data_IF_032604649009
#
_entry.id   IF_032604649009
#
_cell.length_a   1.000
_cell.length_b   1.000
_cell.length_c   1.000
_cell.angle_alpha   90.00
_cell.angle_beta   90.00
_cell.angle_gamma   90.00
#
_symmetry.space_group_name_H-M   'P 1'
#
loop_
_entity.id
_entity.type
_entity.pdbx_description
1 polymer ?
#
# COMPACT_ATOMS: atom_id res chain seq x y z
N UNK A 1 0.44 -17.58 1.98
CA UNK A 1 1.70 -16.13 2.34
C UNK A 1 0.45 -14.92 1.91
N UNK A 2 0.65 -14.09 2.65
CA UNK A 2 0.09 -12.70 1.97
C UNK A 2 1.09 -12.31 0.83
N UNK A 3 0.04 -11.88 -0.02
CA UNK A 3 0.93 -11.06 -1.12
C UNK A 3 0.66 -9.60 -1.01
N UNK A 4 1.91 -9.01 -0.77
CA UNK A 4 1.85 -7.26 -0.33
C UNK A 4 2.68 -6.78 -1.51
N UNK A 5 2.09 -5.83 -1.84
CA UNK A 5 2.78 -4.70 -3.09
C UNK A 5 2.57 -3.78 -2.57
N UNK A 6 3.90 -3.36 -2.98
CA UNK A 6 4.26 -2.01 -2.59
C UNK A 6 4.21 -0.85 -4.15
N UNK A 7 3.82 0.22 -4.04
CA UNK A 7 3.84 1.43 -4.95
C UNK A 7 3.75 2.65 -4.77
N UNK A 8 5.16 3.05 -5.76
CA UNK A 8 5.94 4.80 -5.27
C UNK A 8 6.73 4.63 -6.93
N UNK A 9 6.62 5.72 -7.55
CA UNK A 9 7.07 6.37 -8.56
C UNK A 9 8.54 6.27 -7.98
N UNK A 10 9.04 6.48 -6.93
CA UNK A 10 10.48 6.49 -6.46
C UNK A 10 11.01 5.78 -6.14
N UNK A 11 12.33 4.99 -7.05
CA UNK A 11 13.02 3.71 -7.08
C UNK A 11 13.53 4.10 -5.48
N UNK A 12 13.80 4.38 -4.88
CA UNK A 12 14.96 4.55 -3.51
C UNK A 12 13.64 4.28 -2.41
N UNK A 13 12.64 5.12 -2.78
CA UNK A 13 11.52 4.78 -1.54
C UNK A 13 10.94 3.64 -1.68
N UNK A 14 10.64 3.24 -3.12
CA UNK A 14 10.46 1.75 -3.32
C UNK A 14 11.10 0.54 -2.47
N UNK A 15 12.49 0.62 -3.01
CA UNK A 15 13.15 -0.08 -1.63
C UNK A 15 13.52 -0.26 -0.35
N UNK A 16 13.42 0.92 -0.09
CA UNK A 16 13.52 1.47 1.38
C UNK A 16 12.21 0.82 1.75
N UNK A 17 11.23 0.86 1.20
CA UNK A 17 9.90 0.20 2.00
C UNK A 17 10.29 -1.68 2.10
N UNK A 18 10.57 -1.94 0.45
CA UNK A 18 10.67 -3.06 0.41
C UNK A 18 11.69 -3.95 1.68
N UNK A 19 12.90 -3.22 1.64
CA UNK A 19 13.40 -3.44 2.69
C UNK A 19 13.49 -3.70 3.87
N UNK A 20 12.03 -2.75 4.46
CA UNK A 20 11.48 -2.94 5.59
C UNK A 20 10.86 -3.81 5.98
N UNK A 21 10.04 -4.55 5.12
CA UNK A 21 9.01 -5.31 4.71
C UNK A 21 9.63 -6.75 4.40
N UNK A 22 10.67 -6.86 3.99
CA UNK A 22 11.62 -8.10 4.25
C UNK A 22 12.57 -8.03 5.14
N UNK A 23 12.72 -7.83 5.92
CA UNK A 23 13.55 -8.02 7.30
C UNK A 23 12.25 -7.87 8.22
N UNK A 24 10.97 -7.22 8.27
CA UNK A 24 10.22 -7.53 9.56
C UNK A 24 9.46 -8.80 9.41
N UNK A 25 9.23 -9.09 7.86
CA UNK A 25 8.17 -10.16 7.72
C UNK A 25 8.63 -11.24 6.64
N UNK A 26 9.53 -11.67 6.48
CA UNK A 26 9.97 -12.70 5.87
C UNK A 26 9.60 -13.68 5.31
N UNK A 27 9.11 -14.55 6.69
CA UNK A 27 8.30 -15.54 6.27
C UNK A 27 6.81 -15.31 6.31
N UNK A 28 6.23 -14.10 6.52
CA UNK A 28 4.35 -14.16 6.32
C UNK A 28 4.35 -13.48 4.85
N UNK A 29 5.46 -12.68 4.25
CA UNK A 29 4.72 -12.55 2.87
C UNK A 29 5.67 -12.65 1.63
N UNK A 30 4.98 -12.16 0.44
CA UNK A 30 5.72 -12.18 -0.35
C UNK A 30 5.35 -10.74 -1.32
N UNK A 31 6.50 -10.41 -1.61
CA UNK A 31 6.23 -8.85 -2.14
C UNK A 31 6.97 -8.74 -3.65
N UNK A 32 6.01 -8.00 -4.44
CA UNK A 32 5.94 -7.61 -5.57
C UNK A 32 5.78 -5.48 -5.03
N UNK A 33 6.36 -5.39 -6.57
CA UNK A 33 6.45 -3.88 -6.36
C UNK A 33 6.10 -3.20 -7.67
N UNK A 34 5.61 -1.95 -8.16
CA UNK A 34 4.91 -1.08 -9.23
C UNK A 34 5.66 -0.03 -9.09
N UNK A 35 6.10 0.95 -10.27
CA UNK A 35 6.56 2.10 -10.49
C UNK A 35 5.56 3.54 -10.21
N UNK A 36 4.42 2.96 -10.92
CA UNK A 36 3.37 4.11 -10.83
C UNK A 36 1.46 3.27 -11.04
N UNK A 37 1.03 3.62 -10.81
CA UNK A 37 -0.45 3.74 -10.30
C UNK A 37 -1.12 3.01 -10.90
N UNK A 38 -1.05 3.28 -12.63
CA UNK A 38 -1.54 2.08 -13.49
C UNK A 38 -1.09 0.87 -13.08
N UNK A 39 0.28 0.87 -13.03
CA UNK A 39 0.75 -0.79 -12.86
C UNK A 39 0.67 -1.34 -11.62
N UNK A 40 0.54 -0.63 -10.62
CA UNK A 40 0.27 -0.89 -9.42
C UNK A 40 -1.19 -1.77 -9.05
N UNK A 41 -2.19 -0.54 -10.03
CA UNK A 41 -3.55 -1.12 -10.18
C UNK A 41 -3.68 -2.35 -10.64
N UNK A 42 -2.79 -2.57 -12.18
CA UNK A 42 -3.44 -3.88 -13.13
C UNK A 42 -2.72 -4.98 -12.17
N UNK A 43 -1.11 -4.42 -11.42
CA UNK A 43 -0.50 -5.77 -10.69
C UNK A 43 -1.31 -6.08 -9.30
N UNK A 44 -1.97 -5.82 -9.03
CA UNK A 44 -3.26 -5.48 -7.43
C UNK A 44 -4.01 -6.95 -7.89
N UNK A 45 -4.92 -6.62 -9.30
CA UNK A 45 -6.04 -7.20 -9.72
C UNK A 45 -5.02 -8.02 -10.10
N UNK A 46 -4.04 -8.57 -10.88
CA UNK A 46 -3.66 -9.62 -11.74
C UNK A 46 -3.08 -10.54 -10.75
N UNK A 47 -2.29 -9.76 -10.13
CA UNK A 47 -1.41 -10.99 -9.15
C UNK A 47 -2.39 -11.59 -7.66
N UNK A 48 -3.00 -10.46 -7.65
CA UNK A 48 -4.13 -10.93 -6.31
C UNK A 48 -3.81 -10.06 -4.98
N UNK A 49 -3.00 -8.85 -4.90
CA UNK A 49 -2.83 -8.40 -3.47
C UNK A 49 -4.02 -8.47 -2.71
N UNK A 50 -3.07 -8.61 -1.56
CA UNK A 50 -3.76 -8.77 -0.46
C UNK A 50 -3.90 -7.69 0.67
N UNK A 51 -2.68 -6.84 0.14
CA UNK A 51 -2.13 -5.72 1.01
C UNK A 51 -1.61 -4.97 -0.10
N UNK A 52 -1.67 -3.59 -0.09
CA UNK A 52 -0.92 -2.50 -0.77
C UNK A 52 -0.30 -1.60 0.13
N UNK A 53 1.02 -1.37 -0.27
CA UNK A 53 1.33 0.03 0.24
C UNK A 53 1.47 1.06 -0.69
N UNK A 54 1.27 1.85 -0.93
CA UNK A 54 0.30 2.54 -2.01
C UNK A 54 0.63 4.28 -1.95
N UNK A 55 1.88 4.94 -2.29
CA UNK A 55 1.78 6.46 -2.84
C UNK A 55 0.48 6.80 -3.01
N UNK A 56 0.47 8.29 -3.01
CA UNK A 56 -0.80 8.90 -3.12
C UNK A 56 0.19 9.62 -4.60
N UNK A 57 0.84 10.65 -4.55
CA UNK A 57 1.51 11.66 -5.62
C UNK A 57 2.48 11.14 -6.27
N UNK A 58 1.55 10.61 -7.68
CA UNK A 58 2.47 10.45 -8.69
C UNK A 58 2.18 10.48 -9.81
N UNK A 59 3.17 10.45 -10.54
CA UNK A 59 2.52 11.04 -12.41
C UNK A 59 1.78 10.40 -13.02
N UNK A 60 0.43 11.06 -13.52
CA UNK A 60 -0.86 10.36 -14.60
C UNK A 60 -1.27 9.82 -13.23
N UNK A 61 -1.67 8.37 -13.26
CA UNK A 61 -3.01 8.39 -11.79
C UNK A 61 -2.15 8.16 -10.85
N UNK A 62 -2.64 8.78 -10.07
CA UNK A 62 -2.67 8.73 -8.15
C UNK A 62 -3.14 7.98 -7.45
N UNK A 63 -1.99 7.57 -6.23
CA UNK A 63 -2.36 6.58 -5.41
C UNK A 63 -3.84 6.01 -5.06
N UNK A 64 -4.89 7.27 -5.02
CA UNK A 64 -6.33 7.29 -4.53
C UNK A 64 -7.01 6.65 -5.50
N UNK A 65 -6.68 7.60 -7.22
CA UNK A 65 -7.86 6.74 -7.90
C UNK A 65 -6.99 4.78 -7.65
N UNK A 66 -5.67 4.49 -8.29
CA UNK A 66 -5.77 3.80 -8.41
C UNK A 66 -6.28 2.65 -7.32
N UNK A 67 -6.20 3.09 -5.70
CA UNK A 67 -6.70 1.97 -4.99
C UNK A 67 -8.02 2.01 -5.54
N UNK A 68 -8.52 3.06 -6.02
CA UNK A 68 -10.41 2.94 -5.70
C UNK A 68 -10.65 1.74 -7.17
N UNK A 69 -9.65 1.71 -8.36
CA UNK A 69 -9.66 1.06 -9.02
C UNK A 69 -9.81 -0.52 -8.84
N UNK A 70 -8.96 -0.52 -8.03
CA UNK A 70 -8.26 -1.72 -7.09
C UNK A 70 -9.26 -2.30 -6.85
N UNK A 71 -10.22 -1.65 -5.46
CA UNK A 71 -11.04 -1.76 -4.77
C UNK A 71 -12.63 -2.14 -5.28
N UNK A 72 -12.97 -1.49 -6.36
CA UNK A 72 -14.07 -1.80 -7.45
C UNK A 72 -13.93 -3.46 -7.77
N UNK A 73 -12.58 -4.03 -7.96
CA UNK A 73 -12.74 -5.59 -8.48
C UNK A 73 -12.08 -6.61 -7.48
N UNK A 74 -11.58 -5.83 -6.49
CA UNK A 74 -11.49 -6.73 -4.76
C UNK A 74 -11.21 -5.98 -3.90
N UNK A 75 -12.63 -6.15 -3.50
CA UNK A 75 -12.90 -4.92 -2.39
C UNK A 75 -12.61 -5.65 -1.08
N UNK A 76 -11.94 -6.55 -0.89
CA UNK A 76 -11.22 -7.18 0.48
C UNK A 76 -9.58 -6.96 0.55
N UNK A 77 -9.58 -6.54 -0.65
CA UNK A 77 -8.01 -6.08 -0.26
C UNK A 77 -7.81 -4.79 0.33
N UNK A 78 -6.92 -4.98 1.04
CA UNK A 78 -6.28 -3.86 2.21
C UNK A 78 -5.40 -2.45 1.61
N UNK A 79 -5.61 -1.46 1.76
CA UNK A 79 -4.57 -0.34 1.46
C UNK A 79 -4.35 0.34 2.83
N UNK A 80 -3.04 0.19 2.60
CA UNK A 80 -2.38 1.28 3.73
C UNK A 80 -1.52 2.41 2.57
N UNK A 81 -1.90 3.98 3.18
CA UNK A 81 -1.55 4.65 1.89
C UNK A 81 0.02 5.31 2.45
N UNK A 82 0.88 5.57 1.81
CA UNK A 82 2.13 6.23 2.48
C UNK A 82 2.81 6.78 1.69
N UNK A 83 2.84 8.41 2.23
CA UNK A 83 2.80 9.29 1.62
C UNK A 83 3.79 10.90 1.76
N UNK A 84 4.33 11.63 1.01
CA UNK A 84 5.01 12.51 2.24
C UNK A 84 4.06 14.17 2.17
N UNK A 85 2.64 13.92 1.73
CA UNK A 85 1.85 15.03 2.09
C UNK A 85 0.73 14.64 3.06
N UNK A 86 0.34 15.69 3.91
CA UNK A 86 -0.68 15.59 4.58
C UNK A 86 -1.57 16.10 4.42
N UNK A 87 -2.37 16.36 3.48
CA UNK A 87 -3.22 16.94 2.85
C UNK A 87 -4.42 16.26 3.32
N UNK A 88 -5.41 17.46 4.07
CA UNK A 88 -6.73 16.57 4.13
C UNK A 88 -7.40 15.90 3.65
N UNK A 89 -7.55 16.64 2.08
CA UNK A 89 -8.55 15.80 1.33
C UNK A 89 -8.01 14.36 0.60
N UNK A 90 -7.02 14.36 0.94
CA UNK A 90 -6.15 13.40 0.63
C UNK A 90 -6.71 12.29 1.86
N UNK A 91 -6.46 12.43 2.95
CA UNK A 91 -6.67 11.50 4.65
C UNK A 91 -8.15 11.16 4.35
N UNK A 92 -8.93 12.21 3.67
CA UNK A 92 -10.20 12.57 3.72
C UNK A 92 -10.58 11.62 2.89
N UNK A 93 -10.00 11.16 1.40
CA UNK A 93 -10.80 10.55 0.60
C UNK A 93 -10.64 9.00 0.80
N UNK A 94 -8.68 8.40 1.81
CA UNK A 94 -8.64 7.25 2.23
C UNK A 94 -9.35 6.92 3.22
N UNK A 95 -9.63 7.73 3.98
CA UNK A 95 -11.02 6.90 5.02
C UNK A 95 -12.10 6.44 3.94
N UNK A 96 -12.73 7.39 3.21
CA UNK A 96 -13.93 6.57 2.45
C UNK A 96 -13.45 5.80 1.66
N UNK A 97 -12.57 5.35 0.95
CA UNK A 97 -12.02 4.46 0.45
C UNK A 97 -12.02 2.89 1.69
N UNK A 98 -11.77 3.85 2.85
CA UNK A 98 -11.65 1.98 4.01
C UNK A 98 -10.33 1.77 3.99
N UNK A 99 -9.25 2.83 3.36
CA UNK A 99 -7.55 2.68 3.97
C UNK A 99 -7.76 1.77 5.45
N UNK A 100 -6.96 1.52 5.65
CA UNK A 100 -5.99 0.52 6.78
C UNK A 100 -5.87 1.78 7.51
N UNK A 101 -4.91 2.37 7.15
CA UNK A 101 -3.65 3.30 7.64
C UNK A 101 -3.23 4.41 6.28
N UNK A 102 -2.82 5.34 6.77
CA UNK A 102 -1.98 7.20 6.28
C UNK A 102 -0.72 6.93 6.92
N UNK A 103 0.42 6.68 6.66
CA UNK A 103 1.62 7.17 7.15
C UNK A 103 2.28 8.38 6.11
N UNK A 104 2.82 8.98 6.95
CA UNK A 104 3.83 10.26 6.57
C UNK A 104 4.83 9.67 6.44
N UNK A 105 5.55 10.47 5.11
CA UNK A 105 7.39 10.16 5.22
C UNK A 105 7.52 11.10 5.62
N UNK A 106 8.52 11.10 6.34
CA UNK A 106 9.76 9.73 6.08
C UNK A 106 9.29 8.79 7.20
N UNK A 107 8.92 7.13 6.88
CA UNK A 107 8.12 6.90 7.43
C UNK A 107 9.29 6.36 8.51
N UNK A 108 8.66 5.66 10.10
CA UNK A 108 9.21 5.16 10.99
C UNK A 108 9.01 3.62 10.66
N UNK A 109 10.09 2.54 10.35
CA UNK A 109 10.08 1.55 10.45
C UNK A 109 9.40 0.20 11.37
N UNK A 110 9.21 0.84 13.10
CA UNK A 110 8.25 0.32 14.01
C UNK A 110 6.90 0.63 13.29
N UNK A 111 6.74 1.86 12.50
CA UNK A 111 5.31 2.28 12.53
C UNK A 111 4.65 1.47 11.23
N UNK A 112 5.44 1.09 10.06
CA UNK A 112 5.25 0.63 9.28
C UNK A 112 5.25 -1.09 9.32
N UNK A 113 6.23 -1.44 10.58
CA UNK A 113 5.54 -2.49 11.00
C UNK A 113 4.25 -2.97 11.47
N UNK A 114 3.74 -1.75 12.46
CA UNK A 114 2.92 -1.74 13.36
C UNK A 114 1.45 -1.86 12.22
N UNK A 115 1.65 -0.70 11.82
CA UNK A 115 0.42 -0.30 10.09
C UNK A 115 0.48 -2.08 9.66
N UNK A 116 1.51 -2.80 9.01
CA UNK A 116 1.33 -3.52 8.46
C UNK A 116 1.16 -5.20 9.32
N UNK A 117 1.31 -5.08 10.28
CA UNK A 117 0.81 -5.83 11.24
C UNK A 117 -0.79 -6.01 11.64
N UNK A 118 -1.12 -4.68 12.02
CA UNK A 118 -2.74 -4.51 12.01
C UNK A 118 -3.71 -5.22 10.88
N UNK A 119 -3.02 -4.96 9.30
CA UNK A 119 -3.64 -5.06 8.34
C UNK A 119 -3.83 -6.34 8.12
N UNK A 120 -2.85 -7.14 8.43
CA UNK A 120 -2.42 -8.86 8.40
C UNK A 120 -3.66 -9.66 9.04
N UNK A 121 -3.73 -8.71 10.25
CA UNK A 121 -4.98 -9.56 10.72
C UNK A 121 -6.13 -9.00 10.70
N UNK A 122 -6.44 -8.23 10.65
CA UNK A 122 -8.12 -7.71 9.48
C UNK A 122 -8.15 -9.00 8.26
N UNK A 123 -6.79 -9.45 7.65
CA UNK A 123 -6.91 -10.01 6.42
C UNK A 123 -7.04 -11.43 7.00
N UNK A 124 -6.21 -11.50 7.94
CA UNK A 124 -6.73 -13.42 8.40
C UNK A 124 -8.42 -13.26 9.41
N UNK A 125 -8.60 -12.67 9.83
CA UNK A 125 -9.78 -12.68 10.55
C UNK A 125 -11.11 -12.82 9.41
N UNK A 126 -10.94 -11.95 8.47
CA UNK A 126 -11.75 -12.01 6.92
C UNK A 126 -11.97 -13.63 6.61
#
# INVERSE_FOLDING_TARGET
MIRLLIVDDELMEREALTDIVMRRFEHEVTVETAENGRKGADTAVLWGADLILMDIEMPGMNGLDAARAVLEQRPDCKVIFVTAYSLFQYAHEAVHLGACDYLLKPVDPDEVEASIRRAIRQIEAG
#
